data_IF_694783850865
#
_entry.id   IF_694783850865
#
_cell.length_a   1.000
_cell.length_b   1.000
_cell.length_c   1.000
_cell.angle_alpha   90.00
_cell.angle_beta   90.00
_cell.angle_gamma   90.00
#
_symmetry.space_group_name_H-M   'P 1'
#
loop_
_entity.id
_entity.type
_entity.pdbx_description
1 polymer ?
#
# COMPACT_ATOMS: atom_id res chain seq x y z
N UNK A 1 -21.84 -14.75 9.71
CA UNK A 1 -20.78 -15.04 10.90
C UNK A 1 -20.17 -15.69 9.34
N UNK A 2 -19.07 -15.07 8.48
CA UNK A 2 -18.08 -15.21 7.14
C UNK A 2 -17.42 -16.30 7.55
N UNK A 3 -17.01 -17.24 7.59
CA UNK A 3 -16.00 -18.71 7.64
C UNK A 3 -14.95 -18.03 7.07
N UNK A 4 -13.54 -17.65 7.14
CA UNK A 4 -12.73 -17.35 6.94
C UNK A 4 -11.77 -18.63 6.63
N UNK A 5 -11.70 -18.84 5.35
CA UNK A 5 -10.42 -20.08 5.32
C UNK A 5 -9.63 -20.00 5.55
N UNK A 6 -8.90 -20.74 6.05
CA UNK A 6 -7.48 -20.43 6.18
C UNK A 6 -6.54 -20.66 5.12
N UNK A 7 -6.38 -19.77 4.38
CA UNK A 7 -5.60 -20.20 2.92
C UNK A 7 -3.57 -19.96 3.26
N UNK A 8 -3.34 -21.33 3.18
CA UNK A 8 -1.51 -21.38 2.86
C UNK A 8 -1.10 -20.90 1.62
N UNK A 9 -0.44 -19.65 1.54
CA UNK A 9 0.37 -19.58 0.15
C UNK A 9 1.41 -19.33 -0.04
N UNK A 10 2.27 -20.03 -0.46
CA UNK A 10 3.82 -19.82 -0.42
C UNK A 10 4.22 -18.28 -0.93
N UNK A 11 4.99 -17.80 -0.19
CA UNK A 11 5.84 -16.48 0.05
C UNK A 11 6.07 -16.71 -1.86
N UNK A 12 5.64 -15.84 -2.60
CA UNK A 12 6.20 -15.41 -4.17
C UNK A 12 7.05 -14.10 -4.36
N UNK A 13 7.48 -14.15 -4.63
CA UNK A 13 8.26 -12.68 -4.57
C UNK A 13 8.79 -12.65 -6.15
N UNK A 14 7.30 -11.55 -6.72
CA UNK A 14 7.47 -11.36 -8.07
C UNK A 14 8.43 -10.06 -8.39
N UNK A 15 9.03 -9.49 -8.06
CA UNK A 15 10.18 -7.92 -8.45
C UNK A 15 10.64 -7.71 -7.24
N UNK A 16 12.10 -8.27 -6.77
CA UNK A 16 12.97 -7.33 -5.93
C UNK A 16 14.04 -6.92 -6.59
N UNK A 17 14.86 -6.10 -6.79
CA UNK A 17 15.97 -5.38 -7.14
C UNK A 17 17.36 -5.70 -6.59
N UNK A 18 18.07 -6.20 -6.72
CA UNK A 18 19.91 -6.37 -5.79
C UNK A 18 19.47 -4.91 -4.79
N UNK A 19 19.04 -3.53 -5.34
CA UNK A 19 18.76 -2.80 -4.28
C UNK A 19 18.46 -2.39 -3.23
N UNK A 20 17.01 -4.00 -3.12
CA UNK A 20 16.02 -3.67 -2.35
C UNK A 20 14.60 -2.80 -2.88
N UNK A 21 14.36 -2.01 -3.74
CA UNK A 21 13.76 -1.42 -4.75
C UNK A 21 12.51 -2.17 -5.46
N UNK A 22 11.43 -1.60 -5.16
CA UNK A 22 9.91 -2.29 -5.60
C UNK A 22 8.79 -1.81 -5.53
N UNK A 23 7.61 -2.52 -6.50
CA UNK A 23 6.72 -1.09 -6.88
C UNK A 23 5.48 -2.27 -6.40
N UNK A 24 4.55 -1.48 -6.56
CA UNK A 24 3.28 -2.49 -6.64
C UNK A 24 1.61 -1.47 -6.00
N UNK A 25 0.86 -2.20 -6.00
CA UNK A 25 -0.51 -1.43 -5.58
C UNK A 25 -1.10 -1.65 -4.49
N UNK A 26 -0.49 -0.65 -3.43
CA UNK A 26 -1.21 -0.75 -2.03
C UNK A 26 -2.99 -0.60 -1.70
N UNK A 27 -3.59 -0.51 -2.98
CA UNK A 27 -5.17 -0.84 -2.95
C UNK A 27 -5.43 -0.49 -4.49
N UNK A 28 -6.43 -1.24 -4.45
CA UNK A 28 -6.69 -1.46 -5.92
C UNK A 28 -8.46 -0.67 -5.68
N UNK A 29 -8.88 -0.30 -7.63
CA UNK A 29 -10.52 -0.10 -7.34
C UNK A 29 -11.67 -0.63 -7.66
N UNK A 30 -12.88 -0.90 -7.04
CA UNK A 30 -13.94 -1.53 -7.43
C UNK A 30 -14.12 -2.83 -6.52
N UNK A 31 -12.56 -3.05 -6.10
CA UNK A 31 -12.75 -4.35 -5.29
C UNK A 31 -13.45 -4.62 -4.04
N UNK A 32 -14.27 -5.04 -3.62
CA UNK A 32 -14.63 -5.07 -2.30
C UNK A 32 -13.23 -5.66 -1.00
N UNK A 33 -13.38 -5.18 0.16
CA UNK A 33 -12.35 -5.69 0.80
C UNK A 33 -12.97 -6.85 1.64
N UNK A 34 -12.14 -6.85 2.72
CA UNK A 34 -12.47 -7.60 3.64
C UNK A 34 -13.16 -7.43 5.01
N UNK A 35 -13.15 -6.01 4.85
CA UNK A 35 -14.56 -5.24 6.08
C UNK A 35 -15.46 -4.77 4.87
N UNK A 36 -15.99 -4.80 4.16
CA UNK A 36 -17.06 -4.71 3.37
C UNK A 36 -16.76 -3.03 2.32
N UNK A 37 -15.80 -2.86 2.30
CA UNK A 37 -15.05 -1.70 1.85
C UNK A 37 -15.16 -1.19 0.35
N UNK A 38 -15.01 -0.47 -0.65
CA UNK A 38 -14.87 -0.30 -1.86
C UNK A 38 -13.90 0.80 -1.91
N UNK A 39 -12.55 0.92 -2.51
CA UNK A 39 -12.18 2.21 -2.86
C UNK A 39 -12.34 2.81 -4.29
N UNK A 40 -12.80 3.80 -4.11
CA UNK A 40 -13.43 4.46 -5.36
C UNK A 40 -12.00 5.27 -6.11
N UNK A 41 -12.08 5.33 -7.68
CA UNK A 41 -10.98 6.12 -8.14
C UNK A 41 -11.12 7.95 -7.46
N UNK A 42 -10.21 8.45 -6.87
CA UNK A 42 -10.17 9.88 -6.51
C UNK A 42 -10.29 9.72 -5.00
N UNK A 43 -10.17 8.33 -4.61
CA UNK A 43 -10.05 8.05 -2.79
C UNK A 43 -8.71 8.96 -2.05
N UNK A 44 -7.32 8.64 -2.79
CA UNK A 44 -5.98 8.79 -2.66
C UNK A 44 -6.03 10.39 -3.21
N UNK A 45 -6.58 11.02 -4.25
CA UNK A 45 -6.13 12.37 -4.89
C UNK A 45 -5.85 13.50 -3.64
N UNK A 46 -6.88 13.48 -2.63
CA UNK A 46 -6.59 15.28 -1.74
C UNK A 46 -5.21 14.58 -0.88
N UNK A 47 -5.21 13.78 -0.28
CA UNK A 47 -3.81 12.81 0.42
C UNK A 47 -2.59 12.96 -0.24
N UNK A 48 -2.66 12.82 -1.67
CA UNK A 48 -1.75 12.57 -2.34
C UNK A 48 -1.24 14.01 -2.69
N UNK A 49 -2.18 14.39 -3.06
CA UNK A 49 -1.87 16.45 -3.32
C UNK A 49 -1.37 17.04 -1.78
N UNK A 50 -2.03 16.62 -0.81
CA UNK A 50 -1.11 17.07 0.54
C UNK A 50 0.26 17.04 1.14
N UNK A 51 0.62 15.89 0.63
CA UNK A 51 1.54 15.16 0.95
C UNK A 51 2.35 15.62 -0.55
N UNK A 52 2.18 15.92 -1.71
CA UNK A 52 3.43 16.52 -2.64
C UNK A 52 3.47 18.10 -2.34
N UNK A 53 2.37 19.04 -2.02
CA UNK A 53 2.38 20.17 -1.54
C UNK A 53 3.48 20.56 -0.09
N UNK A 54 3.56 19.31 0.40
CA UNK A 54 5.12 19.02 1.99
C UNK A 54 6.15 18.96 0.92
N UNK A 55 6.18 18.81 -0.59
CA UNK A 55 7.22 17.87 -0.61
C UNK A 55 7.85 16.73 -0.26
N UNK A 56 6.66 15.78 0.40
CA UNK A 56 7.76 14.71 1.05
C UNK A 56 6.27 13.73 0.65
N UNK A 57 6.42 12.40 1.45
CA UNK A 57 5.66 11.24 1.63
C UNK A 57 5.71 10.39 2.57
N UNK A 58 4.51 9.82 3.01
CA UNK A 58 4.32 9.03 4.23
C UNK A 58 5.47 8.48 4.39
N UNK A 59 5.43 7.93 5.62
CA UNK A 59 6.75 7.18 6.58
C UNK A 59 6.65 5.65 5.44
N UNK A 60 7.27 4.76 5.11
CA UNK A 60 7.03 3.50 5.03
C UNK A 60 7.47 2.83 6.61
N UNK A 61 6.56 2.19 7.17
CA UNK A 61 6.97 1.55 8.39
C UNK A 61 6.91 0.08 8.13
N UNK A 62 7.26 -0.67 9.06
CA UNK A 62 6.51 -2.03 9.46
C UNK A 62 4.96 -1.94 10.21
N UNK A 63 4.68 -2.49 9.41
CA UNK A 63 2.45 -2.63 9.75
C UNK A 63 2.48 -1.94 11.07
N UNK A 64 2.65 -2.85 12.20
CA UNK A 64 2.29 -2.85 13.24
C UNK A 64 3.04 -1.89 14.20
N UNK A 65 4.17 -1.25 13.92
CA UNK A 65 5.46 -0.99 14.25
C UNK A 65 6.56 0.36 13.99
N UNK A 66 5.49 1.10 14.37
CA UNK A 66 5.93 2.79 13.68
C UNK A 66 7.13 3.28 14.49
N UNK A 67 7.81 3.06 15.31
CA UNK A 67 8.92 3.30 15.77
C UNK A 67 10.27 3.21 14.91
N UNK A 68 10.23 2.21 13.51
CA UNK A 68 11.51 1.75 12.85
C UNK A 68 11.16 2.21 11.38
N UNK A 69 10.87 2.90 10.30
CA UNK A 69 10.92 3.17 9.30
C UNK A 69 12.05 2.30 8.60
N UNK A 70 11.58 1.60 7.43
CA UNK A 70 12.35 0.51 7.06
C UNK A 70 12.67 0.83 5.19
N UNK A 71 12.49 1.86 4.93
CA UNK A 71 12.68 2.79 3.84
C UNK A 71 12.21 4.27 3.41
N UNK A 72 11.78 4.64 2.23
CA UNK A 72 11.57 5.65 1.92
C UNK A 72 11.02 5.29 0.11
N UNK A 73 9.51 6.27 0.06
CA UNK A 73 8.62 5.73 -1.21
C UNK A 73 9.82 7.13 -2.01
N UNK A 74 9.64 6.55 -3.41
CA UNK A 74 10.34 7.35 -4.37
C UNK A 74 9.33 7.95 -4.99
N UNK A 75 8.05 7.64 -5.31
CA UNK A 75 6.79 7.80 -6.23
C UNK A 75 5.86 7.36 -5.54
N UNK A 76 4.38 7.60 -5.39
CA UNK A 76 3.02 7.66 -5.49
C UNK A 76 2.29 8.12 -6.06
N UNK A 77 1.24 7.33 -6.69
CA UNK A 77 0.24 8.28 -7.95
C UNK A 77 -1.17 7.24 -7.25
N UNK A 78 -2.07 7.73 -7.85
CA UNK A 78 -3.19 6.96 -8.25
C UNK A 78 -3.07 6.68 -9.66
N UNK A 79 -4.19 5.81 -10.31
CA UNK A 79 -4.25 5.30 -11.64
C UNK A 79 -5.46 4.67 -12.03
#
# INVERSE_FOLDING_TARGET
MQTKQRLDVPLSLKSVSDSGEFEGYGSVFGVKDSHDDVVMSGAFAASLRAWSDRKALPALLWQHRMDEPIGVYTEMKED
#
